data_IF_840105824410
#
_entry.id   IF_840105824410
#
_cell.length_a   1.000
_cell.length_b   1.000
_cell.length_c   1.000
_cell.angle_alpha   90.00
_cell.angle_beta   90.00
_cell.angle_gamma   90.00
#
_symmetry.space_group_name_H-M   'P 1'
#
loop_
_entity.id
_entity.type
_entity.pdbx_description
1 polymer ?
#
# COMPACT_ATOMS: atom_id res chain seq x y z
N UNK A 1 -15.44 6.41 25.91
CA UNK A 1 -14.90 5.49 25.09
C UNK A 1 -14.77 6.57 23.51
N UNK A 2 -13.17 7.77 23.49
CA UNK A 2 -13.10 8.46 23.13
C UNK A 2 -12.69 8.45 21.82
N UNK A 3 -12.88 8.87 20.67
CA UNK A 3 -12.48 8.06 19.36
C UNK A 3 -11.67 9.22 18.86
N UNK A 4 -10.16 9.14 19.92
CA UNK A 4 -8.92 9.66 19.42
C UNK A 4 -7.90 9.22 18.92
N UNK A 5 -8.48 8.62 17.83
CA UNK A 5 -7.69 7.99 16.68
C UNK A 5 -6.92 8.66 15.55
N UNK A 6 -6.99 10.07 15.32
CA UNK A 6 -6.91 11.03 14.24
C UNK A 6 -5.77 12.31 15.28
N UNK A 7 -4.26 11.87 15.48
CA UNK A 7 -3.43 13.18 15.83
C UNK A 7 -3.64 13.99 14.53
N UNK A 8 -3.62 15.57 15.66
CA UNK A 8 -3.67 16.67 14.57
C UNK A 8 -2.25 17.06 13.25
N UNK A 9 -1.36 16.01 13.02
CA UNK A 9 -0.57 16.09 11.89
C UNK A 9 -0.76 15.55 11.09
N UNK A 10 -1.12 15.76 9.85
CA UNK A 10 -0.95 14.87 8.82
C UNK A 10 -2.51 15.24 8.04
N UNK A 11 -2.95 16.06 8.18
CA UNK A 11 -4.25 16.75 7.27
C UNK A 11 -2.97 17.30 5.69
N UNK A 12 -2.19 17.45 5.98
CA UNK A 12 -1.24 18.08 4.85
C UNK A 12 -1.24 16.87 4.30
N UNK A 13 -0.41 15.38 4.39
CA UNK A 13 0.24 14.24 4.01
C UNK A 13 -0.52 13.64 3.40
N UNK A 14 -2.33 13.27 3.91
CA UNK A 14 -3.45 13.44 2.99
C UNK A 14 -3.40 13.66 1.67
N UNK A 15 -2.72 14.52 1.31
CA UNK A 15 -3.43 15.64 0.32
C UNK A 15 -2.03 15.61 -0.77
N UNK A 16 -0.83 14.58 -0.04
CA UNK A 16 0.49 14.46 -0.36
C UNK A 16 0.09 13.19 -1.05
N UNK A 17 -0.43 12.29 -0.62
CA UNK A 17 -0.57 10.34 -1.24
C UNK A 17 -0.93 10.91 -2.81
N UNK A 18 0.14 10.15 -3.40
CA UNK A 18 -0.17 10.12 -4.78
C UNK A 18 -1.87 9.34 -5.30
N UNK A 19 -2.65 10.05 -6.07
CA UNK A 19 -4.17 9.76 -6.22
C UNK A 19 -3.74 8.24 -6.92
N UNK A 20 -4.98 7.51 -6.41
CA UNK A 20 -4.26 6.06 -6.69
C UNK A 20 -4.63 6.08 -8.26
N UNK A 21 -3.76 5.45 -8.52
CA UNK A 21 -3.26 4.73 -9.80
C UNK A 21 -4.71 4.33 -10.47
N UNK A 22 -5.47 5.07 -11.13
CA UNK A 22 -7.00 5.24 -11.91
C UNK A 22 -6.07 3.97 -12.88
N UNK A 23 -5.98 2.38 -12.40
CA UNK A 23 -5.88 1.11 -13.16
C UNK A 23 -6.65 1.99 -14.37
N UNK A 24 -5.79 1.98 -15.65
CA UNK A 24 -6.11 2.21 -16.93
C UNK A 24 -6.62 0.88 -17.91
N UNK A 25 -7.84 0.66 -16.65
CA UNK A 25 -8.67 -0.62 -17.41
C UNK A 25 -9.66 0.09 -18.83
N UNK A 26 -9.00 0.56 -19.56
CA UNK A 26 -9.10 -0.12 -20.40
C UNK A 26 -10.27 -1.20 -20.27
N UNK A 27 -11.47 -0.89 -20.47
CA UNK A 27 -12.58 -1.43 -20.72
C UNK A 27 -12.45 -2.75 -21.49
N UNK A 28 -11.75 -3.41 -21.37
CA UNK A 28 -11.28 -4.62 -21.53
C UNK A 28 -12.96 -5.16 -21.91
N UNK A 29 -13.48 -5.27 -23.05
CA UNK A 29 -15.04 -5.49 -23.47
C UNK A 29 -14.84 -7.21 -23.71
N UNK A 30 -14.06 -8.13 -22.61
CA UNK A 30 -13.70 -9.35 -21.94
C UNK A 30 -15.42 -10.26 -21.95
N UNK A 31 -16.43 -9.47 -22.38
CA UNK A 31 -17.61 -10.38 -22.47
C UNK A 31 -17.35 -12.13 -22.43
N UNK A 32 -16.15 -12.37 -22.23
CA UNK A 32 -15.72 -14.01 -22.07
C UNK A 32 -15.80 -15.00 -21.02
N UNK A 33 -17.08 -14.54 -19.99
CA UNK A 33 -17.80 -15.34 -19.18
C UNK A 33 -19.03 -15.46 -19.83
N UNK A 34 -19.26 -15.89 -21.10
CA UNK A 34 -20.33 -16.21 -21.83
C UNK A 34 -20.15 -18.08 -21.80
N UNK A 35 -20.84 -18.49 -20.41
CA UNK A 35 -20.80 -20.13 -21.06
C UNK A 35 -21.77 -20.20 -22.85
N UNK A 36 -21.28 -20.44 -23.97
CA UNK A 36 -21.19 -20.67 -24.86
C UNK A 36 -23.02 -20.19 -25.49
N UNK A 37 -23.05 -18.15 -24.82
CA UNK A 37 -24.50 -17.96 -25.26
C UNK A 37 -24.37 -17.13 -27.04
N UNK A 38 -24.27 -18.25 -27.57
CA UNK A 38 -24.43 -17.73 -29.13
C UNK A 38 -25.73 -18.85 -29.23
N UNK A 39 -26.31 -18.78 -29.72
CA UNK A 39 -27.54 -19.43 -30.19
C UNK A 39 -27.24 -19.63 -31.81
N UNK A 40 -26.39 -20.79 -32.04
CA UNK A 40 -25.38 -21.40 -33.18
C UNK A 40 -27.02 -21.36 -33.97
N UNK A 41 -27.17 -20.50 -34.89
CA UNK A 41 -28.54 -20.79 -35.82
C UNK A 41 -27.49 -21.12 -37.10
N UNK A 42 -27.66 -23.07 -37.22
CA UNK A 42 -27.11 -24.14 -37.80
C UNK A 42 -28.32 -23.83 -38.83
N UNK A 43 -27.28 -23.21 -39.94
CA UNK A 43 -27.76 -23.62 -41.33
C UNK A 43 -28.27 -24.75 -41.28
N UNK A 44 -29.47 -24.69 -41.83
CA UNK A 44 -30.31 -24.95 -43.08
C UNK A 44 -31.42 -24.95 -43.35
N UNK A 45 -32.56 -24.83 -43.68
CA UNK A 45 -33.75 -24.71 -44.54
C UNK A 45 -35.01 -23.35 -44.27
N UNK A 46 -35.51 -22.90 -44.74
CA UNK A 46 -36.79 -22.13 -44.47
C UNK A 46 -37.69 -22.59 -44.18
N UNK A 47 -38.07 -22.31 -42.83
CA UNK A 47 -39.19 -22.57 -42.16
C UNK A 47 -39.24 -23.52 -40.37
N UNK A 48 -37.97 -24.11 -40.06
CA UNK A 48 -37.46 -24.66 -38.99
C UNK A 48 -36.07 -24.06 -38.38
N UNK A 49 -36.10 -22.80 -37.77
CA UNK A 49 -34.91 -22.18 -36.92
C UNK A 49 -35.61 -22.91 -35.71
N UNK A 50 -35.01 -23.85 -34.89
CA UNK A 50 -35.19 -24.45 -33.74
C UNK A 50 -34.69 -23.20 -32.65
N UNK A 51 -35.62 -22.94 -31.82
CA UNK A 51 -35.19 -22.00 -30.72
C UNK A 51 -34.24 -22.80 -29.63
N UNK A 52 -32.99 -22.58 -29.96
CA UNK A 52 -32.24 -23.17 -29.11
C UNK A 52 -32.18 -22.43 -27.76
N UNK A 53 -33.03 -22.47 -26.39
CA UNK A 53 -32.98 -22.03 -25.48
C UNK A 53 -31.76 -22.82 -24.10
N UNK A 54 -31.50 -21.86 -23.61
CA UNK A 54 -30.53 -22.41 -23.02
C UNK A 54 -30.91 -23.02 -21.26
N UNK A 55 -30.26 -23.99 -20.13
CA UNK A 55 -30.61 -24.26 -19.66
C UNK A 55 -31.08 -23.03 -18.35
N UNK A 56 -30.47 -22.51 -18.49
CA UNK A 56 -30.67 -20.74 -17.75
C UNK A 56 -31.82 -19.87 -17.86
N UNK A 57 -32.24 -20.12 -19.57
CA UNK A 57 -33.23 -20.10 -20.18
C UNK A 57 -34.36 -20.02 -19.99
N UNK A 58 -34.52 -21.68 -19.76
CA UNK A 58 -36.00 -22.58 -19.48
C UNK A 58 -35.71 -22.54 -18.33
N UNK A 59 -34.87 -22.48 -17.66
CA UNK A 59 -35.32 -22.15 -15.78
C UNK A 59 -35.94 -20.48 -15.54
N UNK A 60 -35.57 -19.75 -16.12
CA UNK A 60 -36.15 -18.40 -16.25
C UNK A 60 -38.18 -18.16 -16.44
N UNK A 61 -38.46 -18.81 -17.51
CA UNK A 61 -39.26 -19.75 -18.61
C UNK A 61 -40.16 -20.11 -16.96
N UNK A 62 -39.73 -21.27 -17.03
CA UNK A 62 -40.90 -22.21 -15.73
C UNK A 62 -40.84 -21.32 -14.43
N UNK A 63 -40.02 -20.01 -14.18
CA UNK A 63 -39.85 -19.46 -13.04
C UNK A 63 -41.33 -18.15 -13.39
N UNK A 64 -41.43 -17.87 -14.62
CA UNK A 64 -42.45 -17.11 -14.66
C UNK A 64 -43.27 -17.35 -15.33
N UNK A 65 -43.67 -19.00 -15.34
CA UNK A 65 -45.40 -19.66 -15.86
C UNK A 65 -45.01 -19.31 -16.85
N UNK A 66 -44.53 -18.96 -18.00
CA UNK A 66 -44.01 -19.48 -19.26
C UNK A 66 -43.64 -20.53 -20.25
N UNK A 67 -45.11 -21.32 -20.67
CA UNK A 67 -44.14 -22.17 -21.07
C UNK A 67 -42.97 -21.97 -22.17
N UNK A 68 -41.91 -22.61 -22.31
CA UNK A 68 -40.28 -22.42 -23.25
C UNK A 68 -41.31 -22.55 -24.60
N UNK A 69 -41.02 -21.67 -25.36
CA UNK A 69 -41.51 -21.91 -27.15
C UNK A 69 -40.66 -22.70 -27.92
N UNK A 70 -40.95 -24.23 -28.64
CA UNK A 70 -40.45 -25.29 -28.73
C UNK A 70 -40.63 -24.99 -30.25
N UNK A 71 -41.17 -24.00 -30.99
CA UNK A 71 -41.17 -24.24 -32.85
C UNK A 71 -41.70 -22.86 -33.18
N UNK A 72 -41.08 -22.50 -34.14
CA UNK A 72 -41.39 -21.40 -35.08
C UNK A 72 -42.68 -21.95 -36.23
N UNK A 73 -43.55 -20.31 -36.48
CA UNK A 73 -43.30 -19.14 -36.00
C UNK A 73 -43.52 -18.66 -34.74
N UNK A 74 -42.61 -17.85 -33.79
CA UNK A 74 -43.06 -17.18 -32.78
C UNK A 74 -44.37 -16.31 -32.77
N UNK A 75 -45.42 -16.73 -31.84
CA UNK A 75 -46.31 -15.75 -31.76
C UNK A 75 -45.39 -14.27 -30.81
N UNK A 76 -46.02 -13.25 -31.36
CA UNK A 76 -45.66 -11.83 -31.14
C UNK A 76 -45.86 -12.40 -29.29
N UNK A 77 -46.85 -12.53 -28.86
CA UNK A 77 -46.60 -12.98 -27.09
C UNK A 77 -45.46 -13.93 -26.86
N UNK A 78 -45.10 -14.28 -27.56
CA UNK A 78 -43.41 -15.60 -27.28
C UNK A 78 -42.02 -15.09 -27.40
N UNK A 79 -42.42 -14.11 -28.05
CA UNK A 79 -41.35 -13.46 -28.69
C UNK A 79 -40.94 -12.22 -27.52
N UNK A 80 -42.03 -11.35 -27.15
CA UNK A 80 -41.93 -10.35 -26.06
C UNK A 80 -41.75 -11.06 -24.61
N UNK A 81 -41.97 -12.55 -24.43
CA UNK A 81 -41.11 -13.42 -23.18
C UNK A 81 -40.04 -13.55 -23.26
N UNK A 82 -39.48 -13.52 -24.69
CA UNK A 82 -38.10 -14.17 -24.75
C UNK A 82 -37.19 -12.87 -24.37
N UNK A 83 -37.72 -11.75 -24.82
CA UNK A 83 -37.14 -10.13 -24.58
C UNK A 83 -36.71 -10.12 -22.92
N UNK A 84 -37.71 -10.24 -21.99
CA UNK A 84 -38.24 -9.95 -21.13
C UNK A 84 -37.31 -10.83 -20.41
N UNK A 85 -37.24 -12.12 -20.80
CA UNK A 85 -36.17 -13.34 -19.80
C UNK A 85 -34.70 -12.92 -20.25
N UNK A 86 -34.48 -12.68 -21.47
CA UNK A 86 -32.91 -12.30 -21.71
C UNK A 86 -32.47 -10.63 -20.95
N UNK A 87 -33.52 -10.04 -21.38
CA UNK A 87 -32.98 -8.49 -20.47
C UNK A 87 -32.86 -8.97 -18.58
N UNK A 88 -33.72 -9.98 -18.09
CA UNK A 88 -33.71 -10.43 -16.54
C UNK A 88 -32.15 -11.04 -16.46
N UNK A 89 -31.69 -12.14 -17.46
CA UNK A 89 -30.45 -13.00 -17.14
C UNK A 89 -29.04 -11.41 -17.45
N UNK A 90 -29.56 -10.51 -17.94
CA UNK A 90 -28.43 -9.41 -18.43
C UNK A 90 -28.45 -8.98 -17.38
N UNK A 91 -29.48 -8.54 -16.21
CA UNK A 91 -29.62 -7.37 -15.45
C UNK A 91 -29.11 -8.22 -14.33
N UNK A 92 -29.15 -10.05 -14.25
CA UNK A 92 -28.89 -10.55 -12.87
C UNK A 92 -27.14 -10.52 -13.23
N UNK A 93 -26.70 -11.03 -14.17
CA UNK A 93 -25.24 -10.78 -14.62
C UNK A 93 -24.63 -9.78 -14.35
N UNK A 94 -25.25 -8.46 -14.48
CA UNK A 94 -24.51 -7.05 -14.55
C UNK A 94 -24.26 -6.72 -12.90
N UNK A 95 -26.28 -7.15 -12.16
CA UNK A 95 -26.14 -7.03 -11.05
C UNK A 95 -24.63 -7.62 -10.32
N UNK A 96 -24.50 -9.01 -10.42
CA UNK A 96 -23.79 -9.73 -10.07
C UNK A 96 -21.92 -9.45 -9.89
N UNK A 97 -21.88 -8.80 -11.64
CA UNK A 97 -20.99 -8.37 -11.60
C UNK A 97 -20.31 -6.95 -10.75
N UNK A 98 -21.42 -5.92 -11.08
CA UNK A 98 -20.91 -4.62 -10.44
C UNK A 98 -20.95 -5.38 -8.61
N UNK A 99 -21.39 -6.03 -7.76
CA UNK A 99 -21.45 -6.54 -6.77
C UNK A 99 -20.06 -6.98 -6.60
N UNK A 100 -19.41 -7.62 -7.41
CA UNK A 100 -17.93 -8.63 -7.61
C UNK A 100 -17.03 -7.39 -7.57
N UNK A 101 -17.62 -6.80 -8.38
CA UNK A 101 -16.29 -5.05 -8.48
C UNK A 101 -16.07 -4.61 -7.23
N UNK A 102 -17.14 -4.04 -6.55
CA UNK A 102 -17.57 -3.44 -5.26
C UNK A 102 -16.84 -4.28 -4.52
N UNK A 103 -17.07 -5.37 -4.11
CA UNK A 103 -15.85 -6.32 -3.37
C UNK A 103 -14.28 -6.43 -3.44
N UNK A 104 -14.11 -6.42 -4.72
CA UNK A 104 -13.10 -6.56 -4.93
C UNK A 104 -11.97 -4.49 -4.71
N UNK A 105 -13.08 -3.97 -5.38
CA UNK A 105 -12.47 -2.41 -5.00
C UNK A 105 -12.05 -2.73 -3.35
N UNK A 106 -13.30 -3.19 -2.76
CA UNK A 106 -12.85 -2.71 -0.81
C UNK A 106 -11.86 -3.42 -0.78
N UNK A 107 -11.65 -5.04 -0.85
CA UNK A 107 -10.51 -5.48 -0.76
C UNK A 107 -9.26 -5.14 -1.04
N UNK A 108 -9.61 -4.21 -2.09
CA UNK A 108 -7.67 -3.76 -2.35
C UNK A 108 -7.50 -2.89 -1.49
N UNK A 109 -8.57 -2.28 -1.28
CA UNK A 109 -8.09 -1.06 -0.32
C UNK A 109 -7.97 -1.82 1.44
N UNK A 110 -8.58 -2.27 1.92
CA UNK A 110 -8.50 -3.34 2.74
C UNK A 110 -6.79 -3.54 2.52
N UNK A 111 -6.31 -3.97 1.52
CA UNK A 111 -5.16 -5.09 1.34
C UNK A 111 -4.28 -3.33 1.66
N UNK A 112 -4.28 -2.41 0.55
CA UNK A 112 -3.54 -1.37 0.66
C UNK A 112 -3.07 -0.66 1.92
N UNK A 113 -4.64 -0.72 3.01
CA UNK A 113 -4.25 -0.25 4.56
C UNK A 113 -3.04 -0.73 5.24
N UNK A 114 -3.34 -2.53 4.48
CA UNK A 114 -2.82 -3.36 5.46
C UNK A 114 -1.24 -3.30 5.13
N UNK A 115 -1.02 -3.27 4.01
CA UNK A 115 0.57 -2.81 3.39
C UNK A 115 1.10 -1.53 4.06
N UNK A 116 0.22 -0.58 4.19
CA UNK A 116 0.71 0.88 4.92
C UNK A 116 1.14 0.71 6.16
N UNK A 117 0.42 -0.30 7.14
CA UNK A 117 0.44 -0.15 8.27
C UNK A 117 1.51 -0.87 8.83
N UNK A 118 1.90 -1.71 7.79
CA UNK A 118 3.36 -3.01 8.00
C UNK A 118 4.63 -2.37 7.52
N UNK A 119 4.28 -1.36 6.23
CA UNK A 119 5.57 -0.08 6.21
C UNK A 119 5.86 0.36 7.42
N UNK A 120 4.74 1.09 7.42
CA UNK A 120 4.91 1.97 8.67
C UNK A 120 5.74 1.55 9.80
N UNK A 121 5.17 0.37 10.14
CA UNK A 121 5.81 -0.56 11.32
C UNK A 121 7.65 -0.80 11.58
N UNK A 122 7.28 -1.10 10.01
CA UNK A 122 8.65 -1.16 9.61
C UNK A 122 9.87 0.34 10.19
N UNK A 123 9.53 0.91 9.03
CA UNK A 123 9.86 2.29 9.30
C UNK A 123 10.39 3.10 10.74
N UNK A 124 8.82 2.78 11.97
CA UNK A 124 9.33 2.93 13.13
C UNK A 124 10.30 2.33 13.38
N UNK A 125 10.20 1.52 13.62
CA UNK A 125 10.88 0.36 14.12
C UNK A 125 12.90 0.79 14.00
N UNK A 126 12.79 1.32 12.03
CA UNK A 126 14.00 1.78 11.79
C UNK A 126 14.16 2.68 12.37
N UNK A 127 13.64 4.00 12.45
CA UNK A 127 14.07 4.84 13.16
C UNK A 127 14.08 4.90 14.80
N UNK A 128 13.68 3.96 15.31
CA UNK A 128 13.96 3.26 16.90
C UNK A 128 15.90 2.97 17.07
N UNK A 129 15.89 2.01 15.88
CA UNK A 129 17.18 1.91 15.53
C UNK A 129 18.09 3.02 15.02
N UNK A 130 17.76 3.83 14.77
CA UNK A 130 19.05 4.70 14.24
C UNK A 130 19.11 5.72 15.20
N UNK A 131 17.63 5.90 15.95
CA UNK A 131 17.99 7.07 17.39
C UNK A 131 18.90 6.45 18.36
N UNK A 132 18.76 4.81 18.60
CA UNK A 132 18.93 4.09 19.63
C UNK A 132 20.74 4.00 19.67
N UNK A 133 20.80 3.62 18.07
CA UNK A 133 22.41 4.24 17.49
C UNK A 133 23.53 5.45 17.90
N UNK A 134 22.13 6.14 16.96
CA UNK A 134 22.73 7.53 17.23
C UNK A 134 22.97 8.28 18.68
N UNK A 135 22.43 7.88 19.95
CA UNK A 135 22.38 8.10 21.15
C UNK A 135 23.67 7.37 21.21
N UNK A 136 23.74 6.10 21.31
CA UNK A 136 24.97 5.62 22.03
C UNK A 136 26.22 5.97 20.90
N UNK A 137 26.31 6.48 19.55
CA UNK A 137 27.73 7.30 19.39
C UNK A 137 27.79 8.53 19.65
N UNK A 138 26.85 9.45 20.02
CA UNK A 138 26.91 10.66 20.55
C UNK A 138 27.62 10.79 22.55
N UNK A 139 27.09 9.13 22.85
CA UNK A 139 27.47 9.13 24.26
C UNK A 139 29.04 8.81 24.35
N UNK A 140 29.52 8.02 22.84
CA UNK A 140 31.64 7.64 22.89
C UNK A 140 31.43 9.07 22.43
N UNK A 141 31.22 9.83 21.51
CA UNK A 141 31.74 10.80 21.37
C UNK A 141 31.84 12.08 22.40
N UNK A 142 30.70 12.35 23.44
CA UNK A 142 31.14 12.92 24.48
C UNK A 142 32.24 12.30 25.68
N UNK A 143 32.37 11.18 25.24
CA UNK A 143 33.30 10.11 26.74
C UNK A 143 34.73 10.49 25.74
N UNK A 144 35.06 10.46 24.29
CA UNK A 144 36.13 11.12 24.08
C UNK A 144 36.46 11.88 24.25
N UNK A 145 35.55 13.19 23.69
CA UNK A 145 36.41 14.35 24.01
C UNK A 145 36.21 15.00 25.84
N UNK A 146 35.69 14.50 26.49
CA UNK A 146 35.80 14.27 28.05
C UNK A 146 37.51 14.22 28.01
N UNK A 147 38.29 12.64 27.66
CA UNK A 147 38.89 12.13 27.92
C UNK A 147 40.29 12.96 27.04
N UNK A 148 39.86 13.49 25.78
CA UNK A 148 41.05 14.55 25.23
C UNK A 148 41.04 15.62 25.89
N UNK A 149 40.17 16.22 26.48
CA UNK A 149 40.02 17.47 27.26
C UNK A 149 40.75 17.26 28.87
N UNK A 150 40.72 16.11 29.30
CA UNK A 150 41.49 15.78 30.12
C UNK A 150 42.86 15.24 30.14
N UNK A 151 43.23 14.54 29.24
CA UNK A 151 44.51 14.76 28.80
C UNK A 151 45.50 15.67 28.13
N UNK A 152 44.56 16.92 27.89
CA UNK A 152 45.27 18.03 26.87
C UNK A 152 45.72 18.82 28.67
N UNK A 153 44.75 18.85 29.39
CA UNK A 153 45.00 19.33 30.78
C UNK A 153 45.92 18.78 31.67
N UNK A 154 46.01 17.49 31.72
CA UNK A 154 46.90 17.42 32.41
C UNK A 154 48.47 17.17 31.75
N UNK A 155 48.35 17.27 30.26
CA UNK A 155 49.53 17.82 29.73
C UNK A 155 50.36 18.98 30.08
N UNK A 156 49.48 20.42 29.75
CA UNK A 156 49.87 21.46 30.38
C UNK A 156 49.78 21.39 31.51
N UNK A 157 49.40 20.80 32.66
CA UNK A 157 49.80 20.86 34.16
C UNK A 157 51.52 20.35 34.07
N UNK A 158 51.43 19.42 33.28
CA UNK A 158 52.66 18.42 33.75
C UNK A 158 54.23 19.68 33.15
N UNK A 159 53.55 20.07 31.96
CA UNK A 159 54.65 21.07 31.43
C UNK A 159 54.50 22.56 32.41
N UNK A 160 53.49 22.59 33.12
CA UNK A 160 54.00 23.96 33.79
C UNK A 160 54.54 23.46 35.11
N UNK A 161 54.64 22.35 35.91
CA UNK A 161 55.35 21.91 36.91
C UNK A 161 56.85 21.98 36.86
N UNK A 162 57.15 21.63 34.93
CA UNK A 162 58.71 21.44 34.74
C UNK A 162 58.99 22.46 34.45
N UNK A 163 57.94 23.69 33.88
CA UNK A 163 58.95 24.59 34.22
C UNK A 163 59.37 25.65 35.27
N UNK A 164 58.16 24.93 36.28
CA UNK A 164 58.54 25.54 37.58
C UNK A 164 59.60 25.08 38.24
N UNK A 165 59.71 23.67 38.28
CA UNK A 165 61.40 22.92 38.45
C UNK A 165 62.68 23.07 37.65
N UNK A 166 61.99 23.99 36.52
CA UNK A 166 63.73 24.50 36.07
C UNK A 166 63.96 25.60 36.47
N UNK A 167 62.91 26.95 36.45
CA UNK A 167 63.31 28.43 37.37
C UNK A 167 63.69 27.88 38.41
N UNK A 168 63.18 26.74 39.37
CA UNK A 168 64.13 27.04 40.98
C UNK A 168 65.30 26.15 40.47
N UNK A 169 65.73 25.36 40.03
CA UNK A 169 66.69 25.25 39.52
C UNK A 169 67.71 26.03 38.96
N UNK A 170 67.67 27.04 38.22
CA UNK A 170 68.25 28.12 37.80
C UNK A 170 68.63 28.76 38.58
N UNK A 171 67.65 29.64 39.81
CA UNK A 171 67.79 30.51 40.93
C UNK A 171 69.23 30.01 41.88
N UNK A 172 69.12 28.87 42.16
CA UNK A 172 70.52 28.13 43.00
C UNK A 172 71.74 28.36 42.30
N UNK A 173 71.61 28.42 41.39
CA UNK A 173 72.94 28.77 40.74
C UNK A 173 73.41 30.20 40.12
N UNK A 174 73.95 31.10 41.33
CA UNK A 174 74.25 32.92 40.93
C UNK A 174 76.00 32.20 40.69
N UNK A 175 76.30 33.11 39.50
CA UNK A 175 77.79 33.16 39.07
C UNK A 175 77.95 34.10 39.83
N UNK A 176 79.51 33.42 40.93
CA UNK A 176 80.09 34.59 41.44
C UNK A 176 81.01 35.36 40.24
N UNK A 177 80.49 36.49 40.16
CA UNK A 177 81.99 37.65 39.05
C UNK A 177 83.28 37.57 39.89
N UNK A 178 84.25 37.70 39.62
CA UNK A 178 85.41 37.91 39.94
C UNK A 178 85.97 39.55 39.79
N UNK A 179 86.11 40.21 40.74
CA UNK A 179 86.62 41.43 40.68
C UNK A 179 87.97 41.25 40.90
N UNK A 180 89.13 41.93 39.33
CA UNK A 180 90.48 42.08 39.53
C UNK A 180 90.81 42.35 38.25
#
# INVERSE_FOLDING_TARGET
MELDWISPLDREEVSRLPPPPHSGNSCSRNWNLKPELGAQLSSNRPGQCLLQLTAEERFTYASEGIPPPTGLPLSAHEEKALKRIRRKLKNKWSAQESRRRKKEYMESLEQRVDQYATENDSLRRRVDQLESSNRGLLAQLRQLQQTCANASATAAAAAAAAASSAVVRTRQHQPQTPLG
#
